data_IF_813330865802
#
_entry.id   IF_813330865802
#
_cell.length_a   1.000
_cell.length_b   1.000
_cell.length_c   1.000
_cell.angle_alpha   90.00
_cell.angle_beta   90.00
_cell.angle_gamma   90.00
#
_symmetry.space_group_name_H-M   'P 1'
#
loop_
_entity.id
_entity.type
_entity.pdbx_description
1 polymer ?
#
# COMPACT_ATOMS: atom_id res chain seq x y z
N UNK A 1 -37.87 -19.98 15.87
CA UNK A 1 -36.67 -20.90 15.73
C UNK A 1 -35.14 -19.96 15.79
N UNK A 2 -35.16 -20.13 16.77
CA UNK A 2 -32.94 -19.72 17.56
C UNK A 2 -32.40 -19.94 16.24
N UNK A 3 -32.04 -19.71 15.38
CA UNK A 3 -30.82 -19.80 14.69
C UNK A 3 -29.55 -19.52 15.03
N UNK A 4 -29.21 -20.77 15.51
CA UNK A 4 -27.79 -21.23 16.36
C UNK A 4 -26.85 -20.38 15.64
N UNK A 5 -26.21 -19.52 16.17
CA UNK A 5 -25.16 -18.64 15.70
C UNK A 5 -23.54 -19.67 15.67
N UNK A 6 -23.31 -19.87 14.37
CA UNK A 6 -22.20 -20.76 14.16
C UNK A 6 -21.00 -19.90 14.70
N UNK A 7 -20.45 -20.87 15.52
CA UNK A 7 -19.37 -20.29 15.90
C UNK A 7 -18.34 -19.79 15.09
N UNK A 8 -17.20 -18.84 14.71
CA UNK A 8 -16.42 -18.43 13.61
C UNK A 8 -15.46 -19.49 13.55
N UNK A 9 -15.28 -19.63 12.60
CA UNK A 9 -13.28 -20.81 12.67
C UNK A 9 -12.67 -19.94 12.67
N UNK A 10 -11.53 -20.44 13.19
CA UNK A 10 -10.58 -19.73 13.62
C UNK A 10 -9.56 -20.40 12.43
N UNK A 11 -8.79 -19.43 12.02
CA UNK A 11 -8.01 -19.81 10.45
C UNK A 11 -6.14 -19.62 10.89
N UNK A 12 -5.41 -19.78 11.81
CA UNK A 12 -4.14 -19.92 11.70
C UNK A 12 -3.27 -18.83 11.15
N UNK A 13 -3.03 -17.67 10.98
CA UNK A 13 -2.30 -16.45 10.19
C UNK A 13 -1.27 -17.26 9.75
N UNK A 14 -0.06 -18.07 10.86
CA UNK A 14 1.31 -18.38 10.56
C UNK A 14 1.88 -17.52 10.39
N UNK A 15 1.70 -16.31 11.10
CA UNK A 15 2.97 -15.05 10.82
C UNK A 15 3.79 -15.25 12.00
N UNK A 16 5.15 -16.16 11.69
CA UNK A 16 6.01 -16.11 12.84
C UNK A 16 7.06 -14.91 12.80
N UNK A 17 6.93 -14.19 11.75
CA UNK A 17 7.98 -13.31 11.72
C UNK A 17 7.44 -12.26 11.54
N UNK A 18 6.70 -11.41 12.55
CA UNK A 18 6.35 -9.49 12.47
C UNK A 18 7.53 -8.67 11.62
N UNK A 19 6.94 -7.67 10.91
CA UNK A 19 8.18 -6.43 10.59
C UNK A 19 8.33 -5.77 11.37
N UNK A 20 9.41 -5.84 11.88
CA UNK A 20 9.01 -4.91 13.85
C UNK A 20 9.46 -3.42 13.10
N UNK A 21 9.95 -3.50 12.24
CA UNK A 21 10.32 -1.78 11.51
C UNK A 21 8.82 -1.38 10.89
N UNK A 22 7.62 -1.97 10.64
CA UNK A 22 6.24 -1.35 10.49
C UNK A 22 5.60 -0.52 11.31
N UNK A 23 5.36 0.25 10.52
CA UNK A 23 3.99 1.17 11.88
C UNK A 23 3.00 1.20 11.76
N UNK A 24 1.90 1.77 11.93
CA UNK A 24 0.57 1.79 11.56
C UNK A 24 0.35 2.36 10.22
N UNK A 25 0.81 3.09 9.36
CA UNK A 25 1.42 3.73 8.45
C UNK A 25 1.16 2.75 6.98
N UNK A 26 2.43 2.10 7.49
CA UNK A 26 3.13 0.69 6.31
C UNK A 26 2.12 -0.10 6.52
N UNK A 27 0.86 -0.50 7.51
CA UNK A 27 -0.17 -1.22 7.65
C UNK A 27 -1.28 -1.07 6.60
N UNK A 28 -1.77 0.00 6.65
CA UNK A 28 -2.50 1.15 6.45
C UNK A 28 -2.34 1.38 5.04
N UNK A 29 -1.46 1.80 4.47
CA UNK A 29 -0.68 1.60 2.96
C UNK A 29 -1.51 0.05 2.39
N UNK A 30 -0.77 -1.12 3.12
CA UNK A 30 -1.17 -1.96 2.01
C UNK A 30 -2.70 -2.36 1.85
N UNK A 31 -3.60 -2.06 2.96
CA UNK A 31 -4.97 -1.87 2.80
C UNK A 31 -5.90 -1.31 1.56
N UNK A 32 -4.83 0.11 1.59
CA UNK A 32 -5.12 0.91 0.66
C UNK A 32 -4.49 0.63 -0.74
N UNK A 33 -3.27 0.00 -1.14
CA UNK A 33 -3.07 -0.84 -1.87
C UNK A 33 -3.80 -2.06 -2.38
N UNK A 34 -4.58 -3.11 -1.65
CA UNK A 34 -5.28 -3.39 -1.85
C UNK A 34 -6.84 -3.42 -2.29
N UNK A 35 -7.33 -2.25 -1.89
CA UNK A 35 -8.46 -1.86 -2.66
C UNK A 35 -7.78 -1.09 -3.87
N UNK A 36 -6.92 -0.57 -4.40
CA UNK A 36 -6.63 0.21 -5.26
C UNK A 36 -5.83 -1.34 -6.75
N UNK A 37 -5.41 -2.08 -5.84
CA UNK A 37 -5.27 -3.21 -6.75
C UNK A 37 -6.68 -3.87 -7.39
N UNK A 38 -7.63 -4.41 -6.42
CA UNK A 38 -8.95 -5.08 -6.60
C UNK A 38 -9.84 -3.92 -7.64
N UNK A 39 -9.80 -2.14 -7.49
CA UNK A 39 -10.28 -1.32 -8.57
C UNK A 39 -10.04 -1.67 -9.84
N UNK A 40 -8.51 -1.87 -10.03
CA UNK A 40 -8.02 -2.27 -11.61
C UNK A 40 -8.24 -3.42 -12.10
N UNK A 41 -8.36 -4.26 -10.92
CA UNK A 41 -8.65 -6.09 -11.74
C UNK A 41 -9.84 -6.04 -11.98
N UNK A 42 -10.45 -5.55 -11.10
CA UNK A 42 -12.07 -5.55 -11.70
C UNK A 42 -12.70 -4.06 -12.30
N UNK A 43 -12.08 -3.04 -12.23
CA UNK A 43 -13.04 -2.56 -13.64
C UNK A 43 -13.91 -1.33 -12.45
N UNK A 44 -13.67 -1.64 -11.40
CA UNK A 44 -14.99 -1.11 -10.23
C UNK A 44 -14.62 0.63 -10.41
N UNK A 45 -15.99 0.63 -9.26
CA UNK A 45 -15.73 2.74 -8.32
C UNK A 45 -13.97 2.59 -7.94
N UNK A 46 -14.23 3.77 -8.18
CA UNK A 46 -12.64 3.94 -6.71
C UNK A 46 -13.01 3.89 -5.29
N UNK A 47 -11.62 3.47 -4.54
CA UNK A 47 -12.25 2.66 -3.17
C UNK A 47 -12.47 4.05 -2.68
N UNK A 48 -13.02 3.88 -1.33
CA UNK A 48 -13.52 5.11 -0.31
C UNK A 48 -12.64 5.12 0.76
N UNK A 49 -11.97 5.91 1.48
CA UNK A 49 -11.33 6.02 2.49
C UNK A 49 -12.24 6.80 3.47
N UNK A 50 -13.26 6.88 4.49
CA UNK A 50 -13.63 7.98 5.16
C UNK A 50 -13.69 7.35 6.66
N UNK A 51 -13.85 8.41 7.16
CA UNK A 51 -14.19 8.03 8.86
C UNK A 51 -15.22 8.21 9.21
N UNK A 52 -15.83 7.73 9.88
CA UNK A 52 -16.97 7.08 10.58
C UNK A 52 -16.34 7.16 12.28
N UNK A 53 -17.94 6.52 12.94
CA UNK A 53 -18.28 6.57 13.97
C UNK A 53 -17.41 5.60 14.96
N UNK A 54 -16.91 4.89 13.99
CA UNK A 54 -16.47 3.25 14.91
C UNK A 54 -14.89 3.12 14.24
N UNK A 55 -14.94 4.28 13.64
CA UNK A 55 -13.60 4.21 12.83
C UNK A 55 -13.16 4.39 11.56
N UNK A 56 -11.74 4.75 11.35
CA UNK A 56 -11.34 4.65 9.42
C UNK A 56 -11.95 3.48 9.08
N UNK A 57 -12.65 3.46 7.50
CA UNK A 57 -12.77 2.27 6.99
C UNK A 57 -12.23 2.68 5.59
N UNK A 58 -11.84 1.53 5.02
CA UNK A 58 -11.43 1.22 3.89
C UNK A 58 -11.95 0.47 2.88
N UNK A 59 -12.53 0.79 2.05
CA UNK A 59 -13.94 0.11 0.98
C UNK A 59 -13.52 0.64 -0.35
N UNK A 60 -13.68 -0.97 -1.27
CA UNK A 60 -13.53 -1.59 -2.26
C UNK A 60 -14.76 -1.81 -2.95
N UNK A 61 -15.19 -1.98 -3.77
CA UNK A 61 -16.52 -1.90 -4.76
C UNK A 61 -16.00 -3.66 -6.07
N UNK A 62 -15.32 -3.93 -5.41
CA UNK A 62 -14.80 -5.47 -6.29
C UNK A 62 -15.61 -6.64 -6.27
N UNK A 63 -14.81 -7.67 -6.42
CA UNK A 63 -14.82 -9.54 -6.01
C UNK A 63 -15.48 -9.33 -4.52
N UNK A 64 -15.07 -9.12 -3.79
CA UNK A 64 -14.79 -9.25 -2.48
C UNK A 64 -13.59 -10.01 -1.87
N UNK A 65 -13.21 -10.11 -0.51
CA UNK A 65 -12.04 -10.56 0.20
C UNK A 65 -12.69 -12.02 0.04
N UNK A 66 -11.72 -13.30 -0.18
CA UNK A 66 -12.15 -14.58 0.85
C UNK A 66 -11.02 -14.42 2.01
N UNK A 67 -11.34 -15.62 2.87
CA UNK A 67 -10.44 -15.96 3.70
C UNK A 67 -9.58 -16.71 3.16
N UNK A 68 -9.35 -17.12 1.53
CA UNK A 68 -8.39 -17.79 1.46
C UNK A 68 -7.19 -17.40 0.62
N UNK A 69 -7.05 -15.70 0.46
CA UNK A 69 -6.73 -14.83 0.03
C UNK A 69 -5.50 -14.18 1.64
N UNK A 70 -6.39 -14.75 2.33
CA UNK A 70 -4.82 -14.60 3.40
C UNK A 70 -4.15 -16.02 3.87
N UNK A 71 -4.53 -16.86 2.93
CA UNK A 71 -3.58 -17.83 3.41
C UNK A 71 -2.60 -18.10 2.02
N UNK A 72 -2.66 -17.61 0.99
CA UNK A 72 -1.58 -17.57 -0.04
C UNK A 72 -0.54 -16.44 0.22
N UNK A 73 0.42 -16.67 0.02
CA UNK A 73 1.41 -15.65 -0.25
C UNK A 73 1.43 -15.13 -1.62
N UNK A 74 0.99 -15.28 -2.82
CA UNK A 74 1.42 -15.07 -3.85
C UNK A 74 -0.04 -15.16 -4.45
N UNK A 75 -0.56 -13.87 -5.42
CA UNK A 75 -1.67 -13.62 -6.35
C UNK A 75 -1.00 -14.07 -7.38
N UNK A 76 -1.62 -15.35 -8.28
CA UNK A 76 -1.06 -15.65 -9.49
C UNK A 76 -1.32 -14.74 -10.45
N UNK A 77 -3.19 -14.10 -10.34
CA UNK A 77 -4.05 -12.89 -11.20
C UNK A 77 -2.78 -11.53 -11.23
N UNK A 78 -2.25 -10.91 -9.60
CA UNK A 78 -1.30 -10.14 -9.39
C UNK A 78 -0.35 -10.19 -10.48
N UNK A 79 0.45 -11.22 -10.53
CA UNK A 79 1.50 -11.48 -11.04
C UNK A 79 1.36 -11.54 -12.60
N UNK A 80 0.17 -12.03 -13.30
CA UNK A 80 -0.12 -11.92 -14.51
C UNK A 80 -0.19 -10.57 -15.15
N UNK A 81 -1.08 -9.80 -13.98
CA UNK A 81 -1.54 -8.16 -14.47
C UNK A 81 -0.22 -7.46 -13.87
N UNK A 82 0.59 -7.46 -13.45
CA UNK A 82 1.94 -7.02 -12.87
C UNK A 82 2.19 -5.48 -13.23
N UNK A 83 1.24 -5.25 -14.87
CA UNK A 83 1.02 -3.67 -15.32
C UNK A 83 0.61 -2.80 -14.38
N UNK A 84 -0.90 -3.45 -13.99
CA UNK A 84 -2.17 -2.53 -13.75
C UNK A 84 -1.56 -2.71 -12.33
N UNK A 85 -1.11 -3.54 -11.42
CA UNK A 85 -1.23 -3.31 -10.24
C UNK A 85 -0.52 -3.34 -9.57
N UNK A 86 -0.67 -2.50 -8.06
CA UNK A 86 0.43 -1.47 -7.21
C UNK A 86 1.39 -2.45 -6.01
N UNK A 87 0.51 -3.52 -6.04
CA UNK A 87 0.67 -4.91 -4.82
C UNK A 87 1.17 -6.03 -5.76
N UNK A 88 2.24 -6.39 -5.13
CA UNK A 88 2.38 -7.85 -6.22
C UNK A 88 2.26 -9.17 -5.30
N UNK A 89 2.18 -8.94 -4.03
CA UNK A 89 2.75 -9.90 -2.98
C UNK A 89 1.17 -10.00 -1.99
N UNK A 90 0.78 -11.55 -1.67
CA UNK A 90 -0.13 -11.63 -0.91
C UNK A 90 -0.01 -11.65 0.33
N UNK A 91 1.27 -11.22 1.01
CA UNK A 91 2.36 -11.73 2.25
C UNK A 91 1.75 -10.01 3.23
N UNK A 92 1.91 -8.89 1.78
CA UNK A 92 1.56 -6.99 2.63
C UNK A 92 0.21 -7.27 3.35
N UNK A 93 -0.61 -8.07 3.28
CA UNK A 93 -1.57 -7.92 4.14
C UNK A 93 -1.76 -8.61 5.50
N UNK A 94 -1.43 -9.64 5.37
CA UNK A 94 -1.05 -10.53 6.49
C UNK A 94 0.12 -9.75 7.65
N UNK A 95 1.01 -9.54 7.03
CA UNK A 95 2.28 -8.53 7.39
C UNK A 95 1.32 -7.11 8.02
N UNK A 96 0.37 -6.69 7.54
CA UNK A 96 -0.29 -5.64 8.20
C UNK A 96 -1.56 -6.05 9.24
N UNK A 97 -2.13 -7.11 8.99
CA UNK A 97 -2.71 -7.49 9.76
C UNK A 97 -1.84 -7.68 11.23
N UNK A 98 -1.01 -8.43 11.21
CA UNK A 98 -0.11 -8.59 12.33
C UNK A 98 0.32 -7.29 13.15
N UNK A 99 0.72 -6.62 12.31
CA UNK A 99 0.90 -4.98 12.87
C UNK A 99 0.02 -4.26 13.44
N UNK A 100 -1.16 -4.12 12.84
CA UNK A 100 -2.36 -3.42 13.62
C UNK A 100 -2.96 -4.24 15.11
N UNK A 101 -2.50 -5.99 14.92
CA UNK A 101 -2.80 -6.61 16.39
C UNK A 101 -1.53 -5.99 17.13
N UNK A 102 -0.59 -6.28 17.26
CA UNK A 102 0.54 -5.42 17.98
C UNK A 102 0.43 -4.02 18.27
N UNK A 103 0.07 -3.45 17.24
CA UNK A 103 -0.43 -1.84 17.85
C UNK A 103 -1.65 -1.25 18.73
N UNK A 104 -2.52 -2.02 18.66
CA UNK A 104 -3.82 -2.28 19.51
C UNK A 104 -4.85 -1.69 18.32
N UNK A 105 -4.72 -1.93 17.10
CA UNK A 105 -5.53 -1.31 16.29
C UNK A 105 -6.80 -2.36 15.90
N UNK A 106 -8.09 -2.58 16.20
CA UNK A 106 -8.88 -3.76 16.07
C UNK A 106 -9.28 -3.10 15.06
N UNK A 107 -9.32 -4.45 14.16
CA UNK A 107 -9.72 -4.98 12.84
C UNK A 107 -11.26 -5.72 12.33
N UNK A 108 -11.62 -5.19 11.71
CA UNK A 108 -12.98 -6.11 11.42
C UNK A 108 -13.24 -6.01 9.59
N UNK A 109 -13.25 -6.85 8.69
CA UNK A 109 -13.47 -6.98 7.56
C UNK A 109 -14.74 -7.52 6.96
N UNK A 110 -15.43 -6.87 6.24
CA UNK A 110 -16.62 -7.55 5.85
C UNK A 110 -16.73 -7.46 4.55
N UNK A 111 -16.85 -8.74 3.64
CA UNK A 111 -17.01 -9.35 2.17
C UNK A 111 -18.50 -10.02 1.90
N UNK A 112 -18.95 -9.76 0.86
CA UNK A 112 -19.87 -10.54 0.25
C UNK A 112 -19.67 -12.39 0.86
N UNK A 113 -18.09 -12.67 0.96
CA UNK A 113 -17.88 -14.23 1.27
C UNK A 113 -17.95 -14.50 2.73
N UNK A 114 -17.10 -13.43 3.88
CA UNK A 114 -16.81 -13.90 4.70
C UNK A 114 -17.36 -12.21 5.72
N UNK A 115 -17.49 -12.35 7.08
CA UNK A 115 -17.20 -11.23 8.20
C UNK A 115 -15.65 -12.18 8.85
N UNK A 116 -14.59 -11.34 9.03
CA UNK A 116 -13.49 -11.54 9.42
C UNK A 116 -13.37 -10.76 10.29
N UNK A 117 -12.56 -11.48 11.68
CA UNK A 117 -12.56 -10.24 12.52
C UNK A 117 -10.93 -11.32 13.01
N UNK A 118 -9.96 -10.28 13.85
CA UNK A 118 -8.46 -10.49 14.56
C UNK A 118 -9.15 -11.11 15.64
N UNK A 119 -7.96 -12.70 16.68
CA UNK A 119 -8.27 -13.05 17.67
C UNK A 119 -7.04 -13.47 17.87
N UNK A 120 -6.25 -13.27 19.12
CA UNK A 120 -5.30 -14.25 19.84
C UNK A 120 -5.91 -15.17 20.04
N UNK A 121 -5.27 -16.66 19.68
CA UNK A 121 -5.73 -17.95 20.33
C UNK A 121 -4.59 -18.79 20.22
N UNK A 122 -4.43 -20.35 21.09
CA UNK A 122 -3.82 -21.25 20.58
C UNK A 122 -3.19 -21.83 19.95
N UNK A 123 -2.35 -21.77 19.15
CA UNK A 123 -1.60 -22.76 17.82
C UNK A 123 -2.00 -24.10 18.01
N UNK A 124 -2.56 -24.61 16.87
CA UNK A 124 -2.85 -25.93 16.86
C UNK A 124 -2.17 -27.17 17.66
N UNK A 125 -2.09 -27.99 17.98
CA UNK A 125 -1.18 -28.50 19.01
C UNK A 125 -0.32 -28.20 19.66
N UNK A 126 -0.33 -26.89 20.22
CA UNK A 126 0.96 -26.14 21.25
C UNK A 126 0.03 -25.45 22.16
N UNK A 127 -0.85 -25.68 22.61
CA UNK A 127 -1.75 -24.97 24.05
C UNK A 127 -1.04 -23.66 24.52
N UNK A 128 0.41 -23.96 24.76
CA UNK A 128 1.54 -22.54 25.25
C UNK A 128 1.41 -21.61 24.65
N UNK A 129 1.37 -21.55 23.34
CA UNK A 129 1.43 -21.28 22.06
C UNK A 129 0.30 -19.81 21.73
N UNK A 130 0.41 -18.95 21.71
CA UNK A 130 -0.04 -18.13 21.16
C UNK A 130 -0.03 -17.26 19.73
N UNK A 131 -0.89 -17.24 18.86
CA UNK A 131 -0.78 -16.98 17.63
C UNK A 131 -1.60 -15.88 16.94
N UNK A 132 -1.37 -15.10 15.81
CA UNK A 132 -2.66 -14.45 15.78
C UNK A 132 -3.60 -15.03 14.52
N UNK A 133 -4.79 -15.09 14.73
CA UNK A 133 -5.94 -16.09 14.15
C UNK A 133 -6.81 -15.06 13.16
N UNK A 134 -7.49 -15.23 12.06
CA UNK A 134 -8.57 -14.51 11.39
C UNK A 134 -9.52 -15.79 11.91
N UNK A 135 -10.67 -14.82 12.76
CA UNK A 135 -11.75 -15.44 12.64
C UNK A 135 -13.01 -14.92 11.78
N UNK A 136 -13.33 -16.35 11.29
CA UNK A 136 -13.94 -16.20 9.94
C UNK A 136 -15.74 -16.37 9.89
N UNK A 137 -16.43 -15.98 9.90
CA UNK A 137 -17.74 -15.93 10.64
C UNK A 137 -18.67 -15.84 9.28
N UNK A 138 -20.16 -16.27 8.46
CA UNK A 138 -20.55 -16.14 7.47
C UNK A 138 -20.98 -14.53 7.23
N UNK A 139 -20.98 -14.27 6.13
CA UNK A 139 -21.14 -12.76 5.82
C UNK A 139 -22.82 -12.35 6.33
N UNK A 140 -22.44 -11.17 7.42
CA UNK A 140 -23.52 -10.21 7.85
C UNK A 140 -24.54 -9.71 6.72
N UNK A 141 -23.65 -9.42 5.67
CA UNK A 141 -24.41 -8.23 4.20
C UNK A 141 -23.69 -9.58 2.81
N UNK A 142 -24.50 -10.58 2.69
CA UNK A 142 -23.65 -11.82 1.56
C UNK A 142 -24.09 -10.80 0.14
N UNK A 143 -25.05 -9.50 0.20
CA UNK A 143 -25.45 -8.86 -1.11
C UNK A 143 -24.15 -7.90 -1.15
N UNK A 144 -23.34 -7.89 -0.39
CA UNK A 144 -22.21 -6.46 -0.66
C UNK A 144 -21.56 -6.16 -1.87
N UNK A 145 -20.78 -5.30 -2.27
CA UNK A 145 -20.04 -5.06 -3.40
C UNK A 145 -18.73 -5.38 -2.65
N UNK A 146 -17.47 -5.87 -2.77
CA UNK A 146 -16.38 -5.42 -2.54
C UNK A 146 -16.05 -5.83 -1.51
N UNK A 147 -15.23 -5.03 -0.57
CA UNK A 147 -14.85 -5.22 1.09
C UNK A 147 -14.34 -3.97 1.91
N UNK A 148 -14.84 -4.30 2.51
CA UNK A 148 -14.63 -3.41 3.60
C UNK A 148 -13.79 -3.38 4.80
N UNK A 149 -12.58 -2.48 5.21
CA UNK A 149 -11.88 -2.64 6.55
C UNK A 149 -12.23 -1.92 7.14
N UNK A 150 -12.74 -1.81 8.34
CA UNK A 150 -12.81 -0.96 9.47
C UNK A 150 -11.52 -0.96 10.47
N UNK A 151 -11.26 -0.18 10.43
CA UNK A 151 -9.74 0.19 11.33
C UNK A 151 -10.05 1.44 12.54
N UNK A 152 -10.47 0.58 14.23
CA UNK A 152 -10.51 1.28 14.95
C UNK A 152 -9.65 1.62 16.02
N UNK A 153 -9.31 2.61 16.44
CA UNK A 153 -8.05 2.81 17.06
C UNK A 153 -6.81 3.68 16.42
N UNK A 154 -7.46 3.98 15.03
CA UNK A 154 -6.61 4.63 14.45
C UNK A 154 -6.65 6.26 14.08
N UNK A 155 -5.78 6.25 14.31
CA UNK A 155 -5.40 8.18 14.63
C UNK A 155 -5.38 8.72 13.01
N UNK A 156 -5.90 10.12 12.80
CA UNK A 156 -5.96 10.86 11.80
C UNK A 156 -4.84 10.86 10.88
N UNK A 157 -3.72 11.33 12.14
CA UNK A 157 -2.03 11.34 11.51
C UNK A 157 -1.64 10.16 11.03
N UNK A 158 -2.00 8.78 11.71
CA UNK A 158 -2.02 7.36 10.62
C UNK A 158 -2.20 7.21 9.03
N UNK A 159 -3.81 8.07 9.43
CA UNK A 159 -4.15 7.42 7.73
C UNK A 159 -4.00 9.00 6.57
N UNK A 160 -3.78 9.82 7.30
CA UNK A 160 -2.48 10.99 6.68
C UNK A 160 -1.19 10.49 6.30
N UNK A 161 -0.45 10.29 6.84
CA UNK A 161 1.01 9.11 7.02
C UNK A 161 0.51 7.97 5.57
N UNK A 162 -0.19 6.99 5.77
CA UNK A 162 -0.55 6.28 5.24
C UNK A 162 -1.01 6.69 3.29
N UNK A 163 -1.83 7.72 3.27
CA UNK A 163 -2.13 8.30 2.29
C UNK A 163 -0.98 8.91 1.20
N UNK A 164 -0.29 9.55 2.02
CA UNK A 164 0.94 10.25 1.53
C UNK A 164 2.05 9.09 0.65
N UNK A 165 1.76 7.93 1.35
CA UNK A 165 2.40 6.77 0.17
C UNK A 165 1.68 7.18 -1.11
N UNK A 166 0.92 7.39 -1.47
CA UNK A 166 0.52 7.22 -2.46
C UNK A 166 -0.15 8.93 -3.34
N UNK A 167 0.59 8.79 -4.40
CA UNK A 167 0.72 10.00 -5.36
C UNK A 167 -0.74 10.85 -5.46
N UNK A 168 -1.86 9.94 -6.06
CA UNK A 168 -3.35 10.47 -6.31
C UNK A 168 -3.94 10.69 -4.96
N UNK A 169 -3.27 10.72 -3.61
CA UNK A 169 -3.69 11.18 -2.57
C UNK A 169 -2.70 12.33 -1.55
N UNK A 170 -1.34 12.18 -1.97
CA UNK A 170 -0.26 13.20 -2.09
C UNK A 170 -0.15 14.42 -1.94
N UNK A 171 -1.40 15.04 -3.59
CA UNK A 171 -1.14 16.41 -4.06
C UNK A 171 -0.01 16.87 -4.41
N UNK A 172 1.29 16.02 -4.72
CA UNK A 172 2.29 16.66 -5.72
C UNK A 172 1.71 17.00 -6.87
N UNK A 173 2.27 18.19 -7.30
CA UNK A 173 2.07 19.05 -8.16
C UNK A 173 2.88 18.58 -9.56
N UNK A 174 2.27 17.75 -10.76
CA UNK A 174 3.18 17.35 -11.74
C UNK A 174 3.18 18.31 -13.03
N UNK A 175 4.77 18.50 -13.11
CA UNK A 175 5.65 19.78 -13.93
C UNK A 175 5.66 19.38 -15.34
N UNK A 176 5.88 17.66 -15.51
CA UNK A 176 5.92 17.35 -16.91
C UNK A 176 5.89 16.00 -16.54
N UNK A 177 4.89 15.28 -18.18
CA UNK A 177 4.42 13.91 -18.59
C UNK A 177 5.12 13.34 -19.26
N UNK A 178 6.00 12.05 -19.51
CA UNK A 178 7.06 11.48 -19.99
C UNK A 178 6.38 9.83 -20.75
N UNK A 179 6.82 9.39 -21.37
CA UNK A 179 6.41 7.75 -21.60
C UNK A 179 7.17 6.46 -20.90
N UNK A 180 8.38 7.15 -19.79
CA UNK A 180 8.91 6.45 -18.78
C UNK A 180 7.77 6.83 -17.35
N UNK A 181 7.49 7.73 -17.46
CA UNK A 181 6.84 8.38 -15.75
C UNK A 181 6.83 10.14 -16.06
N UNK A 182 6.57 10.49 -14.89
CA UNK A 182 6.85 12.09 -14.84
C UNK A 182 7.33 12.97 -13.72
N UNK A 183 7.70 13.97 -14.13
CA UNK A 183 8.62 15.05 -13.27
C UNK A 183 7.30 15.53 -12.58
N UNK A 184 7.51 15.52 -11.14
CA UNK A 184 6.82 15.81 -10.03
C UNK A 184 7.42 17.80 -9.43
N UNK A 185 7.14 18.32 -8.84
CA UNK A 185 7.75 19.39 -8.23
C UNK A 185 8.03 18.90 -7.13
N UNK A 186 9.22 18.97 -6.48
CA UNK A 186 9.51 18.74 -4.68
C UNK A 186 8.90 19.93 -4.37
N UNK A 187 8.28 19.18 -2.79
CA UNK A 187 8.04 20.28 -1.70
C UNK A 187 8.77 20.93 -1.23
N UNK A 188 8.23 22.65 -0.84
CA UNK A 188 9.90 23.13 -0.60
C UNK A 188 9.68 22.69 1.22
N UNK A 189 11.21 21.89 1.60
CA UNK A 189 11.57 21.63 3.21
C UNK A 189 11.57 20.38 2.93
N UNK A 190 11.22 19.60 2.10
CA UNK A 190 10.58 18.00 2.06
C UNK A 190 12.12 17.49 0.90
N UNK A 191 12.20 15.89 1.94
CA UNK A 191 12.87 15.70 0.67
C UNK A 191 12.34 15.11 -1.01
N UNK A 192 12.83 14.91 -1.70
CA UNK A 192 12.22 14.35 -2.95
C UNK A 192 11.90 13.36 -2.90
N UNK A 193 10.37 12.66 -3.58
CA UNK A 193 9.79 11.38 -3.13
C UNK A 193 9.98 10.28 -4.55
N UNK A 194 10.42 10.02 -4.68
CA UNK A 194 10.34 8.70 -5.86
C UNK A 194 8.88 7.84 -5.45
N UNK A 195 8.17 7.79 -6.66
CA UNK A 195 7.05 6.84 -7.16
C UNK A 195 7.20 6.23 -7.59
N UNK A 196 6.64 4.68 -8.20
CA UNK A 196 6.87 3.90 -9.23
C UNK A 196 4.82 3.61 -8.81
N UNK A 197 4.39 3.65 -9.81
CA UNK A 197 3.00 3.53 -10.37
C UNK A 197 2.47 4.35 -9.47
N UNK A 198 2.72 5.33 -9.06
CA UNK A 198 1.80 6.51 -8.01
C UNK A 198 1.82 5.48 -6.71
N UNK A 199 3.14 4.73 -6.06
CA UNK A 199 3.70 4.39 -5.11
C UNK A 199 4.97 5.05 -5.00
N UNK A 200 4.82 5.47 -3.11
CA UNK A 200 6.34 6.11 -3.05
C UNK A 200 7.01 4.77 -2.34
N UNK A 201 8.32 5.02 -2.96
CA UNK A 201 9.19 3.87 -2.66
C UNK A 201 9.87 4.09 -2.17
N UNK A 202 10.76 5.44 -2.39
CA UNK A 202 11.92 6.24 -1.55
C UNK A 202 12.09 7.66 -1.83
N UNK A 203 12.43 7.94 -0.84
CA UNK A 203 12.87 10.13 -0.72
C UNK A 203 14.27 9.85 -0.57
N UNK A 204 14.58 10.96 -1.45
CA UNK A 204 16.01 11.60 -1.67
C UNK A 204 16.24 13.21 -1.61
N UNK A 205 17.12 12.98 -0.39
CA UNK A 205 17.73 14.81 -0.22
C UNK A 205 18.19 15.13 -1.66
N UNK A 206 19.21 15.02 -2.32
CA UNK A 206 19.52 15.24 -3.14
C UNK A 206 19.06 15.73 -4.71
N UNK A 207 17.66 15.18 -4.65
CA UNK A 207 17.20 15.08 -6.06
C UNK A 207 16.08 16.14 -6.00
N UNK A 208 16.53 17.35 -7.17
CA UNK A 208 15.48 18.80 -7.83
C UNK A 208 14.56 18.51 -7.63
N UNK A 209 13.71 17.71 -8.35
CA UNK A 209 12.61 16.90 -8.42
C UNK A 209 12.28 15.69 -8.00
N UNK A 210 10.71 15.47 -7.63
CA UNK A 210 10.36 14.20 -7.17
C UNK A 210 9.48 13.44 -8.73
N UNK A 211 9.78 12.16 -8.68
CA UNK A 211 9.40 11.63 -9.82
C UNK A 211 8.41 10.54 -9.60
N UNK A 212 7.24 9.86 -10.49
CA UNK A 212 6.79 8.95 -10.72
C UNK A 212 7.00 7.85 -11.89
N UNK A 213 7.34 6.84 -11.77
CA UNK A 213 8.27 5.74 -12.62
C UNK A 213 7.03 5.05 -13.38
N UNK A 214 6.53 5.27 -13.96
CA UNK A 214 5.17 4.04 -14.64
C UNK A 214 6.37 3.20 -15.57
N UNK A 215 7.03 3.30 -16.09
CA UNK A 215 7.85 1.91 -16.94
C UNK A 215 8.70 1.31 -16.07
N UNK A 216 8.54 0.58 -15.57
CA UNK A 216 9.70 -0.48 -14.55
C UNK A 216 10.80 -1.03 -15.52
N UNK A 217 11.66 -1.13 -15.14
CA UNK A 217 12.89 -2.14 -15.28
C UNK A 217 12.84 -3.30 -14.46
N UNK A 218 13.29 -4.90 -14.92
CA UNK A 218 13.41 -5.74 -14.52
C UNK A 218 14.56 -5.87 -12.96
N UNK A 219 15.36 -4.40 -12.94
CA UNK A 219 16.15 -3.98 -12.10
C UNK A 219 15.29 -3.98 -11.12
N UNK A 220 14.45 -2.67 -11.30
CA UNK A 220 13.35 -1.74 -10.26
C UNK A 220 12.58 -3.08 -9.84
N UNK A 221 11.60 -4.04 -10.65
CA UNK A 221 10.82 -4.63 -10.56
C UNK A 221 11.54 -5.62 -9.29
N UNK A 222 12.63 -6.20 -9.42
CA UNK A 222 13.57 -6.94 -8.51
C UNK A 222 13.88 -6.24 -6.76
N UNK A 223 14.12 -5.10 -7.14
CA UNK A 223 14.03 -4.36 -5.77
C UNK A 223 12.50 -4.31 -5.18
N UNK A 224 11.80 -3.91 -5.47
CA UNK A 224 10.28 -3.70 -5.36
C UNK A 224 9.71 -5.22 -4.64
N UNK A 225 10.33 -6.30 -4.75
CA UNK A 225 10.11 -7.66 -4.52
C UNK A 225 10.73 -7.67 -3.52
N UNK A 226 11.83 -7.26 -3.36
CA UNK A 226 12.57 -7.26 -1.81
C UNK A 226 11.86 -6.51 -0.87
N UNK A 227 12.19 -5.21 -1.24
CA UNK A 227 11.50 -4.03 0.00
C UNK A 227 10.62 -2.91 -1.18
N UNK A 228 9.43 -3.09 -0.38
CA UNK A 228 8.35 -2.09 -0.55
C UNK A 228 8.95 -0.62 -0.37
N UNK A 229 9.70 -0.39 1.13
CA UNK A 229 9.86 1.09 1.00
C UNK A 229 11.40 0.87 0.98
N UNK A 230 11.84 1.98 1.05
CA UNK A 230 13.05 2.15 1.27
C UNK A 230 13.82 1.45 0.12
N UNK A 231 13.63 1.63 -1.54
CA UNK A 231 13.93 1.22 -2.37
C UNK A 231 14.84 1.35 -2.80
N UNK A 232 16.69 0.91 -2.45
CA UNK A 232 18.10 1.56 -3.14
C UNK A 232 17.43 2.69 -3.60
N UNK A 233 18.58 3.53 -4.35
CA UNK A 233 19.02 4.24 -5.23
C UNK A 233 19.41 3.86 -6.46
N UNK A 234 20.27 2.64 -6.51
CA UNK A 234 20.59 2.11 -7.81
C UNK A 234 19.49 1.52 -8.60
N UNK A 235 18.27 1.31 -7.44
CA UNK A 235 17.44 0.41 -8.72
C UNK A 235 16.63 1.48 -9.59
N UNK A 236 16.42 2.45 -9.48
CA UNK A 236 15.65 3.34 -10.08
C UNK A 236 16.36 4.97 -10.79
N UNK A 237 18.14 5.21 -9.98
CA UNK A 237 18.63 6.15 -10.30
C UNK A 237 18.67 6.16 -11.99
N UNK A 238 18.92 4.90 -13.36
CA UNK A 238 18.59 5.25 -14.48
C UNK A 238 17.57 5.67 -15.02
N UNK A 239 16.46 5.42 -14.67
CA UNK A 239 15.13 5.35 -14.55
C UNK A 239 14.56 6.88 -15.07
N UNK A 240 14.89 7.08 -13.39
CA UNK A 240 14.89 8.72 -13.13
C UNK A 240 15.45 10.13 -14.10
N UNK A 241 17.07 9.45 -14.60
CA UNK A 241 17.67 9.77 -15.18
C UNK A 241 17.06 10.24 -17.16
N UNK A 242 16.67 8.77 -17.03
CA UNK A 242 15.71 8.82 -18.34
C UNK A 242 14.80 9.64 -18.82
N UNK A 243 14.00 9.64 -17.33
CA UNK A 243 12.60 10.15 -17.71
C UNK A 243 13.23 12.35 -17.78
N UNK A 244 14.17 12.36 -16.92
CA UNK A 244 14.70 13.93 -16.99
C UNK A 244 15.26 13.94 -18.60
N UNK A 245 16.17 13.09 -18.97
CA UNK A 245 16.38 13.34 -20.09
C UNK A 245 15.51 13.95 -21.55
N UNK A 246 14.05 13.37 -21.34
CA UNK A 246 13.20 13.47 -21.96
C UNK A 246 12.33 14.70 -21.86
N UNK A 247 12.80 15.28 -20.64
CA UNK A 247 11.99 16.55 -20.20
C UNK A 247 12.40 17.30 -21.48
N UNK A 248 11.11 18.40 -21.89
CA UNK A 248 10.86 19.33 -22.60
C UNK A 248 10.03 20.71 -22.40
N UNK A 249 9.54 20.34 -20.93
CA UNK A 249 8.86 21.84 -20.56
C UNK A 249 9.36 22.69 -20.09
N UNK A 250 9.38 24.36 -20.39
CA UNK A 250 10.48 25.35 -20.08
C UNK A 250 10.18 25.35 -18.21
N UNK A 251 8.95 24.54 -17.64
CA UNK A 251 9.08 25.09 -16.17
C UNK A 251 10.19 24.25 -15.35
N UNK A 252 10.24 22.96 -16.24
CA UNK A 252 11.55 21.63 -15.70
C UNK A 252 12.77 22.56 -15.94
N UNK A 253 13.23 23.42 -17.27
CA UNK A 253 14.23 23.36 -17.56
C UNK A 253 14.76 25.14 -16.93
N UNK A 254 13.88 25.59 -16.53
CA UNK A 254 13.93 26.71 -15.87
C UNK A 254 14.27 26.46 -14.15
N UNK A 255 13.71 25.69 -13.40
CA UNK A 255 13.95 24.85 -12.01
C UNK A 255 15.83 24.61 -12.18
N UNK A 256 16.02 23.41 -12.75
CA UNK A 256 17.58 23.13 -13.54
C UNK A 256 18.43 24.21 -13.45
N UNK A 257 17.83 25.20 -14.42
CA UNK A 257 18.58 26.43 -14.63
C UNK A 257 19.09 27.48 -13.06
N UNK A 258 18.04 27.36 -12.38
CA UNK A 258 18.19 28.31 -11.50
C UNK A 258 18.74 27.40 -10.24
N UNK A 259 19.31 25.53 -10.80
CA UNK A 259 19.87 25.17 -9.52
C UNK A 259 21.49 25.05 -9.60
N UNK A 260 21.62 24.89 -11.08
CA UNK A 260 23.06 24.98 -11.53
C UNK A 260 23.99 26.36 -11.06
N UNK A 261 23.74 27.36 -10.79
CA UNK A 261 24.80 28.35 -9.60
C UNK A 261 24.93 27.26 -8.46
N UNK A 262 23.86 26.68 -8.03
CA UNK A 262 24.23 25.56 -6.44
C UNK A 262 25.04 24.65 -6.67
N UNK A 263 24.95 23.70 -7.58
CA UNK A 263 26.21 22.65 -8.49
C UNK A 263 27.36 23.47 -8.65
N UNK A 264 27.66 24.36 -9.23
CA UNK A 264 28.74 24.69 -9.66
C UNK A 264 30.16 24.91 -8.33
N UNK A 265 28.95 25.78 -6.51
CA UNK A 265 29.64 26.08 -5.97
C UNK A 265 29.81 25.36 -5.25
N UNK A 266 30.31 23.82 -4.99
CA UNK A 266 30.20 22.76 -4.63
C UNK A 266 29.40 22.52 -2.96
N UNK A 267 28.34 23.10 -2.94
CA UNK A 267 27.23 22.92 -1.77
C UNK A 267 26.97 22.01 -1.78
N UNK A 268 27.14 20.79 -1.65
CA UNK A 268 26.38 19.03 -1.93
C UNK A 268 25.92 19.08 -0.59
#
# INVERSE_FOLDING_TARGET
>A
MSQSKKQPSLFDLNVEKILDHWGVPEAVREVIANALDEQALSGTAEPKIVKRRDGWHVTDFGRGLRYQHLTQNESLEKRRKADLVVGKFGVGLKDALATFDRRGIDVSIRSPHADITLRQAAKSNFADVKTLHAAVAPPSEPKRRGTDFALRGLTDSDMAAARDYFLRFAGDEELERTDLGSILKRREGEPARIYVKGVRVAVEEQFLFSYNITSTTAQLQRALNRERTNVGRTAYQDRVKAILLKARSTSVVDEIARDLPRIQQGTN
#
